data_IF_114525189052
#
_entry.id   IF_114525189052
#
_cell.length_a   1.000
_cell.length_b   1.000
_cell.length_c   1.000
_cell.angle_alpha   90.00
_cell.angle_beta   90.00
_cell.angle_gamma   90.00
#
_symmetry.space_group_name_H-M   'P 1'
#
loop_
_entity.id
_entity.type
_entity.pdbx_description
1 polymer ?
#
# COMPACT_ATOMS: atom_id res chain seq x y z
N UNK A 1 10.65 -14.57 10.22
CA UNK A 1 9.35 -14.42 9.51
C UNK A 1 8.74 -13.53 9.58
N UNK A 2 7.66 -13.10 8.55
CA UNK A 2 7.42 -11.74 8.37
C UNK A 2 5.94 -11.55 9.29
N UNK A 3 5.58 -10.90 9.67
CA UNK A 3 4.39 -10.66 10.80
C UNK A 3 3.34 -10.08 9.37
N UNK A 4 2.32 -10.50 9.46
CA UNK A 4 0.91 -9.68 8.44
C UNK A 4 0.64 -8.79 9.67
N UNK A 5 0.55 -7.33 8.82
CA UNK A 5 0.35 -6.29 9.26
C UNK A 5 -1.16 -5.93 8.44
N UNK A 6 -1.81 -4.94 9.28
CA UNK A 6 -3.00 -4.26 8.70
C UNK A 6 -2.08 -2.77 7.82
N UNK A 7 -3.11 -2.08 6.71
CA UNK A 7 -2.22 -1.39 6.78
C UNK A 7 -2.03 -0.06 8.16
N UNK A 8 -2.86 0.12 8.52
CA UNK A 8 -2.87 1.12 9.91
C UNK A 8 -1.35 0.72 10.57
N UNK A 9 -1.03 -0.49 11.06
CA UNK A 9 0.03 -1.01 11.94
C UNK A 9 0.84 -0.43 10.55
N UNK A 10 1.14 -1.03 9.49
CA UNK A 10 2.40 -0.79 8.90
C UNK A 10 2.53 0.64 8.86
N UNK A 11 1.74 1.85 8.65
CA UNK A 11 2.09 3.37 8.58
C UNK A 11 2.58 3.70 10.02
N UNK A 12 2.13 2.99 11.08
CA UNK A 12 2.67 3.27 12.31
C UNK A 12 3.99 2.74 12.46
N UNK A 13 4.25 2.10 12.02
CA UNK A 13 5.77 1.29 12.53
C UNK A 13 6.50 1.79 11.25
N UNK A 14 6.42 2.70 10.44
CA UNK A 14 7.23 3.06 8.97
C UNK A 14 8.43 3.31 9.53
N UNK A 15 8.96 3.63 10.15
CA UNK A 15 10.19 4.35 10.38
C UNK A 15 10.85 3.20 10.96
N UNK A 16 10.41 1.92 11.48
CA UNK A 16 11.36 0.79 11.66
C UNK A 16 11.16 0.21 10.94
N UNK A 17 10.14 -0.28 9.52
CA UNK A 17 10.00 -0.80 8.27
C UNK A 17 10.73 -0.62 7.55
N UNK A 18 10.66 0.41 7.33
CA UNK A 18 11.38 1.40 5.72
C UNK A 18 12.39 0.24 5.24
N UNK A 19 11.82 0.06 4.06
CA UNK A 19 13.34 -0.74 3.51
C UNK A 19 14.03 -2.40 3.83
N UNK A 20 12.57 -2.61 4.90
CA UNK A 20 12.23 -4.28 4.78
C UNK A 20 11.58 -4.76 4.60
N UNK A 21 10.96 -5.58 4.36
CA UNK A 21 10.33 -7.02 3.66
C UNK A 21 9.56 -7.27 5.07
N UNK A 22 8.03 -6.99 4.34
CA UNK A 22 6.74 -6.71 4.88
C UNK A 22 5.41 -7.87 4.46
N UNK A 23 4.24 -8.15 5.11
CA UNK A 23 3.00 -8.83 4.69
C UNK A 23 2.32 -7.99 5.52
N UNK A 24 1.34 -7.44 4.10
CA UNK A 24 0.26 -6.39 4.39
C UNK A 24 -0.93 -7.32 3.96
N UNK A 25 -1.91 -7.08 5.09
CA UNK A 25 -3.17 -7.32 4.54
C UNK A 25 -4.79 -6.05 4.37
N UNK A 26 -4.85 -6.11 3.21
CA UNK A 26 -5.81 -5.12 3.32
C UNK A 26 -7.09 -5.56 2.08
N UNK A 27 -7.78 -4.20 1.37
CA UNK A 27 -8.88 -3.84 0.40
C UNK A 27 -7.96 -3.63 -1.27
N UNK A 28 -8.02 -4.25 -2.25
CA UNK A 28 -7.31 -4.00 -3.45
C UNK A 28 -7.92 -2.93 -3.87
N UNK A 29 -7.53 -2.08 -4.05
CA UNK A 29 -7.89 -0.71 -5.02
C UNK A 29 -6.71 -0.98 -6.85
N UNK A 30 -7.39 -1.11 -7.81
CA UNK A 30 -6.62 -1.82 -9.06
C UNK A 30 -7.24 -1.10 -9.78
N UNK A 31 -6.82 0.06 -9.91
CA UNK A 31 -7.84 1.29 -11.33
C UNK A 31 -6.38 2.08 -11.90
N UNK A 32 -6.91 2.48 -12.72
CA UNK A 32 -6.27 3.86 -13.61
C UNK A 32 -5.47 4.82 -12.79
N UNK A 33 -4.34 4.88 -12.36
CA UNK A 33 -3.43 5.62 -11.51
C UNK A 33 -3.91 5.25 -10.00
N UNK A 34 -4.66 4.23 -9.72
CA UNK A 34 -5.10 4.24 -8.49
C UNK A 34 -4.23 2.49 -8.06
N UNK A 35 -3.34 2.07 -7.62
CA UNK A 35 -2.84 1.08 -7.63
C UNK A 35 -2.53 1.23 -5.93
N UNK A 36 -3.70 0.81 -5.07
CA UNK A 36 -3.05 0.85 -3.33
C UNK A 36 -3.98 0.25 -2.24
N UNK A 37 -3.69 -0.36 -1.42
CA UNK A 37 -3.88 -1.13 -0.81
C UNK A 37 -4.48 -0.38 0.35
N UNK A 38 -6.31 -0.82 0.83
CA UNK A 38 -6.92 -0.20 1.82
C UNK A 38 -7.20 -0.63 2.91
N UNK A 39 -6.40 0.41 4.60
CA UNK A 39 -7.21 -0.09 5.94
C UNK A 39 -8.29 -1.13 5.51
N UNK A 40 -8.30 -2.56 6.03
CA UNK A 40 -9.70 -3.04 6.03
C UNK A 40 -9.67 -3.43 8.28
N UNK A 41 -10.42 -3.54 8.90
CA UNK A 41 -11.87 -2.62 8.35
C UNK A 41 -12.33 -1.22 8.21
N UNK A 42 -13.40 -1.18 7.36
CA UNK A 42 -13.50 0.19 6.64
C UNK A 42 -13.72 1.42 7.74
N UNK A 43 -13.88 0.67 8.96
CA UNK A 43 -14.25 1.37 10.14
C UNK A 43 -13.12 1.85 11.07
N UNK A 44 -12.20 1.50 10.81
CA UNK A 44 -11.03 2.10 11.08
C UNK A 44 -10.12 2.98 10.40
N UNK A 45 -10.66 3.26 9.31
CA UNK A 45 -9.83 4.55 8.38
C UNK A 45 -9.74 5.45 8.84
N UNK A 46 -8.71 6.37 8.87
CA UNK A 46 -7.95 7.42 9.31
C UNK A 46 -8.50 8.94 8.41
N UNK A 47 -8.92 8.35 7.21
CA UNK A 47 -9.05 9.86 6.56
C UNK A 47 -8.10 10.26 5.50
N UNK A 48 -7.83 12.29 5.62
CA UNK A 48 -6.32 12.43 4.91
C UNK A 48 -5.71 12.92 6.04
N UNK A 49 -4.40 13.42 5.76
CA UNK A 49 -3.58 13.98 6.33
C UNK A 49 -3.85 15.53 6.61
N UNK A 50 -3.95 16.56 7.53
CA UNK A 50 -3.40 17.66 7.87
C UNK A 50 -2.83 18.31 7.40
N UNK A 51 -1.64 17.36 6.44
CA UNK A 51 -0.42 18.10 5.67
C UNK A 51 -0.81 19.16 4.66
N UNK A 52 0.06 19.74 4.13
CA UNK A 52 0.33 19.95 2.46
C UNK A 52 0.96 19.79 1.71
N UNK A 53 0.70 19.11 0.83
CA UNK A 53 -0.07 18.44 0.90
C UNK A 53 -0.83 17.55 1.43
N UNK A 54 -2.08 16.94 1.50
CA UNK A 54 -2.63 15.81 1.67
C UNK A 54 -2.36 14.49 2.13
N UNK A 55 -2.08 13.72 2.81
CA UNK A 55 -1.83 12.38 2.15
C UNK A 55 -2.79 11.44 2.82
N UNK A 56 -3.31 10.11 2.18
CA UNK A 56 -4.31 9.15 2.98
C UNK A 56 -3.47 8.54 3.78
N UNK A 57 -4.32 8.39 5.10
CA UNK A 57 -3.60 7.92 6.52
C UNK A 57 -3.77 6.73 6.49
N UNK A 58 -4.68 5.71 6.29
CA UNK A 58 -5.20 4.40 5.87
C UNK A 58 -5.10 3.59 4.46
N UNK A 59 -4.14 4.07 3.74
CA UNK A 59 -3.86 3.19 2.44
C UNK A 59 -2.15 3.67 2.02
N UNK A 60 -1.73 2.72 1.23
CA UNK A 60 -0.37 1.94 1.00
C UNK A 60 -0.26 2.16 -0.53
N UNK A 61 0.32 2.71 -0.97
CA UNK A 61 0.72 2.98 -2.75
C UNK A 61 1.63 1.54 -2.84
N UNK A 62 0.75 0.81 -4.07
CA UNK A 62 1.31 -0.21 -4.42
C UNK A 62 2.27 -0.05 -5.86
N UNK A 63 3.73 -0.38 -5.85
CA UNK A 63 4.65 0.22 -7.13
C UNK A 63 5.28 -0.63 -7.78
N UNK A 64 4.42 -0.81 -8.71
CA UNK A 64 4.69 -2.16 -9.76
C UNK A 64 6.18 -1.70 -10.77
N UNK A 65 6.85 -2.80 -11.46
CA UNK A 65 7.73 -2.29 -12.22
C UNK A 65 9.50 -2.11 -11.69
N UNK A 66 8.99 -1.54 -10.55
CA UNK A 66 10.63 -1.02 -10.10
C UNK A 66 11.50 -2.40 -9.39
N UNK A 67 11.73 -3.29 -10.12
CA UNK A 67 12.11 -4.75 -9.72
C UNK A 67 11.52 -5.10 -8.73
N UNK A 68 10.10 -4.61 -8.28
CA UNK A 68 9.37 -5.84 -8.45
C UNK A 68 8.01 -6.79 -9.51
N UNK A 69 7.37 -7.63 -8.85
CA UNK A 69 6.48 -8.13 -10.10
C UNK A 69 5.81 -7.25 -11.10
N UNK A 70 5.41 -7.99 -12.14
CA UNK A 70 4.69 -7.26 -13.74
C UNK A 70 3.53 -7.62 -13.14
N UNK A 71 2.48 -6.55 -13.19
CA UNK A 71 1.23 -6.70 -12.93
C UNK A 71 0.01 -8.06 -13.92
N UNK A 72 -0.58 -8.97 -12.97
CA UNK A 72 -1.23 -9.37 -13.76
C UNK A 72 -2.94 -8.89 -13.79
N UNK A 73 -2.79 -8.10 -14.56
CA UNK A 73 -4.11 -6.92 -14.69
C UNK A 73 -5.15 -7.22 -14.63
N UNK A 74 -5.35 -8.62 -15.31
CA UNK A 74 -6.90 -9.26 -15.29
C UNK A 74 -6.99 -10.09 -13.96
N UNK A 75 -5.87 -10.84 -13.26
CA UNK A 75 -6.16 -10.96 -11.77
C UNK A 75 -6.74 -10.05 -11.29
N UNK A 76 -5.67 -8.99 -10.90
CA UNK A 76 -6.32 -7.63 -10.14
C UNK A 76 -7.34 -7.17 -10.14
N UNK A 77 -7.82 -6.87 -11.54
CA UNK A 77 -9.26 -6.41 -11.69
C UNK A 77 -10.27 -7.25 -11.37
N UNK A 78 -10.26 -8.49 -11.65
CA UNK A 78 -10.93 -9.34 -10.43
C UNK A 78 -10.97 -9.28 -9.03
N UNK A 79 -9.50 -8.83 -8.79
CA UNK A 79 -9.37 -8.82 -7.37
C UNK A 79 -9.36 -7.15 -6.23
N UNK A 80 -10.56 -6.34 -7.42
CA UNK A 80 -10.35 -4.99 -7.23
C UNK A 80 -12.04 -4.88 -5.99
N UNK A 81 -11.16 -4.31 -5.09
CA UNK A 81 -12.03 -4.09 -3.96
C UNK A 81 -12.38 -5.38 -2.32
N UNK A 82 -11.44 -6.54 -3.14
CA UNK A 82 -11.30 -7.55 -2.44
C UNK A 82 -10.32 -7.68 -1.36
N UNK A 83 -10.31 -8.37 -0.50
CA UNK A 83 -9.00 -8.66 0.58
C UNK A 83 -7.87 -9.16 0.08
N UNK A 84 -6.79 -8.76 0.15
CA UNK A 84 -5.65 -9.53 -0.67
C UNK A 84 -4.53 -9.34 0.71
N UNK A 85 -2.94 -10.23 0.43
CA UNK A 85 -2.38 -10.02 0.95
C UNK A 85 -1.11 -9.52 0.20
N UNK A 86 -0.35 -8.41 0.18
CA UNK A 86 1.12 -8.27 -0.51
C UNK A 86 2.03 -8.26 0.65
N UNK A 87 3.02 -8.89 -0.03
CA UNK A 87 4.32 -9.08 0.56
C UNK A 87 5.36 -8.31 -0.60
N UNK A 88 6.08 -7.81 -0.14
CA UNK A 88 6.69 -6.67 -0.48
C UNK A 88 8.06 -5.85 0.54
N UNK A 89 8.27 -5.25 -0.21
CA UNK A 89 9.91 -4.15 0.55
C UNK A 89 8.93 -2.87 0.64
N UNK A 90 8.83 -2.17 2.00
CA UNK A 90 7.74 -0.76 1.78
C UNK A 90 9.08 -0.10 2.40
N UNK A 91 8.69 1.29 1.53
CA UNK A 91 9.37 2.52 1.37
C UNK A 91 8.56 3.95 2.13
N UNK A 92 9.57 4.65 2.83
CA UNK A 92 9.13 6.19 2.96
C UNK A 92 8.85 6.87 1.78
N UNK A 93 8.69 8.26 1.25
CA UNK A 93 8.46 8.85 -0.23
C UNK A 93 9.95 9.59 0.11
N UNK A 94 10.55 9.39 -0.92
CA UNK A 94 12.01 9.46 -1.23
C UNK A 94 11.95 11.06 -1.20
N UNK A 95 11.30 11.78 -1.50
CA UNK A 95 11.14 13.17 -2.08
C UNK A 95 9.98 14.03 -1.14
N UNK A 96 10.36 15.44 -0.84
CA UNK A 96 8.62 16.31 -0.35
C UNK A 96 7.75 15.68 -1.12
N UNK A 97 6.60 15.52 -0.14
CA UNK A 97 5.18 15.00 -0.94
C UNK A 97 4.80 13.46 -0.52
N UNK A 98 4.10 13.01 -0.92
CA UNK A 98 3.67 11.90 -0.64
C UNK A 98 4.76 10.51 -1.82
N UNK A 99 4.09 9.41 -1.84
CA UNK A 99 4.30 8.08 -2.54
C UNK A 99 3.32 8.14 -3.55
N UNK A 100 3.15 7.39 -4.63
CA UNK A 100 2.19 7.39 -5.56
C UNK A 100 1.64 8.38 -6.68
N UNK A 101 0.82 8.26 -7.30
CA UNK A 101 -0.27 9.40 -7.99
C UNK A 101 -0.40 10.83 -7.56
N UNK A 102 0.00 11.68 -7.89
CA UNK A 102 0.12 12.88 -7.14
C UNK A 102 0.67 12.67 -5.93
N UNK A 103 1.72 12.34 -5.20
CA UNK A 103 1.99 12.55 -3.99
C UNK A 103 1.05 12.12 -3.04
N UNK A 104 -0.29 11.29 -3.36
CA UNK A 104 -1.16 11.03 -2.00
C UNK A 104 -0.93 10.53 -1.41
N UNK A 105 0.11 9.19 -1.06
CA UNK A 105 0.13 8.28 -0.33
C UNK A 105 1.97 8.60 0.84
N UNK A 106 1.67 8.19 2.16
CA UNK A 106 2.04 7.91 3.00
C UNK A 106 3.46 7.14 3.02
N UNK A 107 3.22 6.24 2.10
CA UNK A 107 4.34 4.89 1.93
C UNK A 107 3.88 4.52 0.84
N UNK A 108 5.06 3.49 -0.04
CA UNK A 108 4.63 2.87 -1.13
C UNK A 108 5.31 1.22 -0.82
N UNK A 109 4.65 0.34 -1.01
CA UNK A 109 5.34 -1.03 -1.24
C UNK A 109 5.76 -1.69 -2.54
N UNK A 110 6.45 -2.31 -3.00
CA UNK A 110 7.14 -2.73 -4.07
C UNK A 110 7.36 -4.17 -4.26
N UNK A 111 5.93 -4.74 -4.19
CA UNK A 111 5.34 -5.76 -4.11
C UNK A 111 6.31 -7.14 -4.74
N UNK A 112 6.99 -8.74 -3.82
CA UNK A 112 6.52 -9.36 -4.98
C UNK A 112 5.87 -10.97 -4.53
N UNK A 113 4.93 -10.17 -4.24
CA UNK A 113 3.68 -11.33 -4.03
C UNK A 113 2.24 -10.84 -3.94
N UNK A 114 1.00 -10.77 -4.82
CA UNK A 114 0.04 -10.40 -4.00
C UNK A 114 -0.95 -11.65 -4.47
N UNK A 115 -1.64 -12.19 -3.28
CA UNK A 115 -2.60 -13.01 -3.33
C UNK A 115 -3.96 -12.80 -2.26
N UNK A 116 -4.94 -13.61 -3.08
CA UNK A 116 -6.06 -13.41 -2.56
C UNK A 116 -6.35 -14.31 -0.90
N UNK A 117 -6.97 -13.30 -0.01
CA UNK A 117 -7.22 -13.63 0.86
C UNK A 117 -8.74 -14.02 1.30
#
# INVERSE_FOLDING_TARGET
METKLTVNELIDRLSNLHGKPVEVIGLLSFETENNALWHFPKGERRGVSESDPPVYLSSVWIAFGNGSIQPNEKKLSQWNGKRVSVSGIVYRPRYPGGCGHFGGWACEIEPYSIQRV
#
